data_IF_116853413190
#
_entry.id   IF_116853413190
#
_cell.length_a   1.000
_cell.length_b   1.000
_cell.length_c   1.000
_cell.angle_alpha   90.00
_cell.angle_beta   90.00
_cell.angle_gamma   90.00
#
_symmetry.space_group_name_H-M   'P 1'
#
loop_
_entity.id
_entity.type
_entity.pdbx_description
1 polymer ?
#
# COMPACT_ATOMS: atom_id res chain seq x y z
N UNK A 1 69.88 -2.53 3.60
CA UNK A 1 69.10 -2.98 2.81
C UNK A 1 67.85 -2.37 3.93
N UNK A 2 66.76 -1.38 3.60
CA UNK A 2 66.15 -0.94 4.48
C UNK A 2 65.19 -1.92 5.31
N UNK A 3 64.77 -1.64 6.36
CA UNK A 3 64.04 -2.53 7.23
C UNK A 3 62.63 -3.01 6.63
N UNK A 4 62.08 -4.43 6.31
CA UNK A 4 60.74 -4.57 6.11
C UNK A 4 59.53 -3.49 6.34
N UNK A 5 58.45 -3.48 5.53
CA UNK A 5 57.52 -2.39 5.95
C UNK A 5 56.05 -3.21 6.60
N UNK A 6 55.82 -3.00 7.72
CA UNK A 6 54.94 -3.53 8.75
C UNK A 6 53.88 -3.88 7.86
N UNK A 7 53.49 -5.56 8.17
CA UNK A 7 52.92 -5.69 7.42
C UNK A 7 51.25 -5.35 7.88
N UNK A 8 50.46 -4.66 7.50
CA UNK A 8 48.99 -4.05 7.63
C UNK A 8 48.18 -5.49 7.43
N UNK A 9 47.59 -5.66 8.85
CA UNK A 9 46.50 -6.96 8.61
C UNK A 9 45.23 -6.61 7.54
N UNK A 10 44.67 -7.52 7.09
CA UNK A 10 43.19 -7.11 5.80
C UNK A 10 42.17 -6.40 6.71
N UNK A 11 41.26 -5.36 6.47
CA UNK A 11 40.55 -5.01 6.84
C UNK A 11 39.61 -5.76 7.34
N UNK A 12 39.06 -5.78 8.89
CA UNK A 12 38.16 -7.00 9.61
C UNK A 12 36.88 -7.34 8.53
N UNK A 13 36.78 -8.16 8.12
CA UNK A 13 35.16 -8.61 7.30
C UNK A 13 33.85 -7.25 7.87
N UNK A 14 33.16 -6.73 7.10
CA UNK A 14 32.28 -5.60 7.52
C UNK A 14 31.41 -6.83 7.66
N UNK A 15 31.06 -6.59 9.37
CA UNK A 15 29.80 -7.54 9.76
C UNK A 15 28.74 -6.89 9.34
N UNK A 16 28.32 -8.57 9.40
CA UNK A 16 26.77 -8.43 8.53
C UNK A 16 25.68 -7.93 8.72
N UNK A 17 25.53 -6.83 8.08
CA UNK A 17 24.34 -5.88 8.27
C UNK A 17 23.01 -6.64 8.81
N UNK A 18 23.03 -6.39 10.23
CA UNK A 18 21.79 -6.90 11.67
C UNK A 18 20.57 -6.88 10.76
N UNK A 19 20.12 -8.52 10.66
CA UNK A 19 19.08 -8.65 9.89
C UNK A 19 17.89 -7.45 10.56
N UNK A 20 17.09 -6.85 9.91
CA UNK A 20 16.25 -5.51 9.88
C UNK A 20 15.13 -6.44 10.86
N UNK A 21 14.96 -7.62 10.36
CA UNK A 21 13.61 -8.08 10.22
C UNK A 21 13.44 -9.72 11.18
N UNK A 22 14.97 -9.81 12.09
CA UNK A 22 15.10 -10.87 12.69
C UNK A 22 13.42 -10.99 14.03
N UNK A 23 13.07 -11.94 14.01
CA UNK A 23 12.02 -12.55 15.01
C UNK A 23 12.01 -11.64 16.52
N UNK A 24 13.14 -11.39 17.17
CA UNK A 24 13.60 -10.29 18.27
C UNK A 24 13.14 -9.04 17.77
N UNK A 25 13.43 -8.27 16.95
CA UNK A 25 13.30 -7.18 16.16
C UNK A 25 11.61 -7.09 15.43
N UNK A 26 10.94 -7.87 15.03
CA UNK A 26 9.44 -7.79 14.24
C UNK A 26 8.82 -7.71 16.25
N UNK A 27 9.13 -8.47 17.52
CA UNK A 27 8.22 -8.31 18.18
C UNK A 27 8.91 -7.18 18.69
N UNK A 28 9.93 -5.94 19.19
CA UNK A 28 9.96 -4.73 19.10
C UNK A 28 9.35 -3.88 18.25
N UNK A 29 9.00 -3.99 17.12
CA UNK A 29 8.31 -3.22 16.54
C UNK A 29 6.92 -3.41 16.89
N UNK A 30 6.50 -4.50 16.78
CA UNK A 30 5.14 -4.86 17.15
C UNK A 30 4.96 -4.44 18.76
N UNK A 31 5.70 -4.17 19.69
CA UNK A 31 5.73 -3.58 20.93
C UNK A 31 5.90 -2.21 20.97
N UNK A 32 6.27 -1.39 19.67
CA UNK A 32 6.73 0.26 19.45
C UNK A 32 5.81 0.73 18.98
N UNK A 33 4.09 0.26 18.85
CA UNK A 33 2.70 0.70 18.17
C UNK A 33 3.56 2.38 18.06
N UNK A 34 4.57 2.97 17.29
CA UNK A 34 5.04 4.56 17.64
C UNK A 34 4.80 4.59 15.77
N UNK A 35 4.79 3.80 14.80
CA UNK A 35 4.63 3.85 13.44
C UNK A 35 3.55 3.54 12.52
N UNK A 36 2.56 3.42 13.24
CA UNK A 36 1.15 3.85 12.49
C UNK A 36 0.86 5.23 12.97
N UNK A 37 1.18 5.91 11.44
CA UNK A 37 0.32 7.74 11.28
C UNK A 37 -1.06 7.04 11.12
N UNK A 38 -1.90 7.63 11.83
CA UNK A 38 -3.43 8.16 11.84
C UNK A 38 -3.91 9.20 11.96
N UNK A 39 -3.81 10.08 10.54
CA UNK A 39 -4.32 11.75 10.30
C UNK A 39 -4.78 11.52 9.08
N UNK A 40 -5.71 12.48 9.84
CA UNK A 40 -7.09 12.65 8.77
C UNK A 40 -6.73 14.64 8.04
N UNK A 41 -5.88 14.77 7.18
CA UNK A 41 -5.74 16.32 6.85
C UNK A 41 -5.45 16.00 5.61
N UNK A 42 -6.35 16.67 4.59
CA UNK A 42 -6.36 16.71 3.26
C UNK A 42 -6.43 17.55 1.85
N UNK A 43 -6.17 18.52 1.74
CA UNK A 43 -6.38 19.24 -0.11
C UNK A 43 -5.23 19.40 -1.02
N UNK A 44 -6.33 19.06 -2.27
CA UNK A 44 -6.08 20.33 -3.44
C UNK A 44 -6.15 19.43 -5.05
N UNK A 45 -6.28 20.32 -5.98
CA UNK A 45 -7.88 20.03 -7.13
C UNK A 45 -7.59 18.82 -8.09
N UNK A 46 -8.80 18.63 -9.01
CA UNK A 46 -9.34 17.46 -10.21
C UNK A 46 -9.69 18.83 -11.57
N UNK A 47 -9.21 18.09 -12.78
CA UNK A 47 -9.68 18.74 -14.04
C UNK A 47 -10.86 18.59 -14.24
N UNK A 48 -11.66 19.45 -14.87
CA UNK A 48 -12.85 19.87 -15.25
C UNK A 48 -13.48 19.01 -16.47
N UNK A 49 -13.07 18.45 -16.76
CA UNK A 49 -13.63 17.50 -17.46
C UNK A 49 -14.33 16.14 -17.27
N UNK A 50 -13.96 16.38 -15.50
CA UNK A 50 -14.10 14.89 -14.99
C UNK A 50 -15.75 15.20 -13.93
N UNK A 51 -16.12 16.22 -14.48
CA UNK A 51 -17.53 16.10 -13.98
C UNK A 51 -18.76 16.28 -14.42
N UNK A 52 -19.77 14.99 -13.94
CA UNK A 52 -20.73 13.88 -14.41
C UNK A 52 -21.89 15.12 -14.49
N UNK A 53 -22.77 14.41 -15.72
CA UNK A 53 -23.89 15.51 -15.72
C UNK A 53 -25.13 15.47 -15.10
N UNK A 54 -26.00 16.25 -15.01
CA UNK A 54 -27.05 16.47 -13.81
C UNK A 54 -27.97 15.09 -13.56
N UNK A 55 -28.18 14.39 -14.15
CA UNK A 55 -28.86 12.60 -14.04
C UNK A 55 -28.29 12.37 -12.87
N UNK A 56 -26.94 12.02 -12.67
CA UNK A 56 -26.93 11.60 -11.33
C UNK A 56 -25.20 11.94 -10.78
N UNK A 57 -25.81 12.92 -9.59
CA UNK A 57 -25.04 14.08 -8.91
C UNK A 57 -23.36 13.37 -8.16
N UNK A 58 -23.18 11.97 -8.08
CA UNK A 58 -22.65 11.50 -6.91
C UNK A 58 -21.51 10.49 -8.05
N UNK A 59 -21.63 10.23 -9.18
CA UNK A 59 -20.53 9.10 -9.79
C UNK A 59 -18.85 10.22 -9.78
N UNK A 60 -18.81 11.20 -9.44
CA UNK A 60 -17.84 12.01 -9.24
C UNK A 60 -17.81 13.19 -8.06
N UNK A 61 -18.11 12.75 -7.16
CA UNK A 61 -17.70 13.98 -6.08
C UNK A 61 -16.43 14.25 -7.09
N UNK A 62 -16.13 15.97 -6.65
CA UNK A 62 -15.16 16.35 -7.72
C UNK A 62 -14.06 16.73 -5.85
N UNK A 63 -13.09 15.48 -5.61
CA UNK A 63 -12.43 15.09 -4.30
C UNK A 63 -11.89 16.32 -4.18
N UNK A 64 -12.23 17.44 -4.04
CA UNK A 64 -11.39 19.06 -3.46
C UNK A 64 -12.03 20.48 -4.35
N UNK A 65 -12.65 20.49 -4.61
CA UNK A 65 -13.44 21.75 -5.26
C UNK A 65 -15.13 22.17 -4.35
N UNK A 66 -15.52 21.66 -3.68
CA UNK A 66 -16.83 22.23 -2.79
C UNK A 66 -16.23 22.90 -1.61
N UNK A 67 -16.32 24.20 -1.02
CA UNK A 67 -16.64 24.67 0.38
C UNK A 67 -16.36 24.04 1.24
N UNK A 68 -16.64 22.50 1.53
CA UNK A 68 -17.28 21.64 2.51
C UNK A 68 -15.98 20.45 2.71
N UNK A 69 -14.58 20.70 2.95
CA UNK A 69 -13.63 20.20 3.92
C UNK A 69 -13.05 19.06 3.28
N UNK A 70 -11.98 18.49 3.49
CA UNK A 70 -11.19 17.41 3.77
C UNK A 70 -12.09 16.09 3.28
N UNK A 71 -11.90 15.51 1.92
CA UNK A 71 -12.09 14.12 2.18
C UNK A 71 -10.94 13.13 1.78
N UNK A 72 -11.57 12.02 2.03
CA UNK A 72 -10.97 10.27 2.14
C UNK A 72 -10.04 10.47 0.93
N UNK A 73 -9.82 10.83 -0.37
CA UNK A 73 -9.62 10.61 -1.47
C UNK A 73 -8.69 11.83 -2.58
N UNK A 74 -8.43 12.79 -1.75
CA UNK A 74 -7.34 13.41 -2.66
C UNK A 74 -7.15 14.79 -2.41
N UNK A 75 -5.38 14.84 -1.73
CA UNK A 75 -5.33 16.30 -1.46
C UNK A 75 -3.42 16.35 -1.46
N UNK A 76 -3.05 17.28 -1.80
CA UNK A 76 -1.50 17.60 -1.67
C UNK A 76 -0.88 17.37 -0.18
N UNK A 77 -1.47 17.83 0.54
CA UNK A 77 -0.93 18.24 2.38
C UNK A 77 -0.50 16.82 2.27
N UNK A 78 -0.77 15.77 2.17
CA UNK A 78 -0.34 14.12 2.28
C UNK A 78 0.82 13.89 1.80
N UNK A 79 0.54 13.59 0.19
CA UNK A 79 2.34 13.92 0.20
C UNK A 79 3.27 14.64 0.52
N UNK A 80 3.04 15.82 0.25
CA UNK A 80 3.89 16.86 1.07
C UNK A 80 4.28 16.48 2.16
N UNK A 81 2.92 15.82 3.64
CA UNK A 81 3.79 16.00 4.91
C UNK A 81 4.56 14.21 4.47
N UNK A 82 4.30 13.16 3.81
CA UNK A 82 5.07 12.24 3.87
C UNK A 82 6.34 12.33 3.12
N UNK A 83 6.19 13.40 2.21
CA UNK A 83 7.91 13.76 1.72
C UNK A 83 8.34 14.52 2.81
N UNK A 84 8.00 15.63 3.83
CA UNK A 84 9.07 16.60 4.75
C UNK A 84 9.14 15.55 5.60
N UNK A 85 7.89 14.25 5.92
CA UNK A 85 8.22 13.26 6.93
C UNK A 85 9.68 12.47 6.72
N UNK A 86 9.48 11.50 5.42
CA UNK A 86 11.16 10.91 4.83
C UNK A 86 11.94 11.69 4.96
N UNK A 87 12.04 13.32 4.59
CA UNK A 87 13.08 14.28 4.52
C UNK A 87 13.76 14.14 6.08
N UNK A 88 12.73 14.28 7.15
CA UNK A 88 13.34 14.83 7.98
C UNK A 88 14.06 13.24 8.61
N UNK A 89 13.06 12.29 8.88
CA UNK A 89 13.36 11.24 9.36
C UNK A 89 15.01 10.60 8.50
N UNK A 90 15.00 10.85 7.46
CA UNK A 90 16.10 11.01 6.36
C UNK A 90 17.69 11.66 7.36
N UNK A 91 17.07 12.83 7.57
CA UNK A 91 18.09 14.33 8.25
C UNK A 91 18.50 13.19 9.91
N UNK A 92 17.59 12.76 10.48
CA UNK A 92 17.69 12.13 11.98
C UNK A 92 18.11 10.76 12.29
N UNK A 93 17.85 10.06 11.47
CA UNK A 93 17.79 8.34 11.72
C UNK A 93 19.00 7.84 10.76
N UNK A 94 19.49 7.07 11.27
CA UNK A 94 20.00 5.40 9.96
C UNK A 94 19.63 4.61 9.71
N UNK A 95 18.57 5.15 8.51
CA UNK A 95 17.84 4.10 7.80
C UNK A 95 18.16 3.78 6.62
N UNK A 96 17.80 2.81 6.08
CA UNK A 96 17.93 2.27 5.00
C UNK A 96 17.24 3.01 3.66
N UNK A 97 17.28 3.35 2.94
CA UNK A 97 16.56 4.49 2.28
C UNK A 97 16.10 3.43 0.67
N UNK A 98 16.87 2.43 0.75
CA UNK A 98 16.26 1.50 -0.44
C UNK A 98 14.73 0.40 -0.15
N UNK A 99 14.90 0.90 1.13
CA UNK A 99 13.82 0.09 2.30
C UNK A 99 12.69 1.04 2.91
N UNK A 100 12.46 1.64 2.30
CA UNK A 100 11.00 2.56 2.58
C UNK A 100 9.51 1.97 2.26
N UNK A 101 8.98 2.22 3.55
CA UNK A 101 7.91 1.06 3.18
C UNK A 101 6.63 1.74 3.94
N UNK A 102 5.62 1.90 3.42
CA UNK A 102 4.11 2.62 3.95
C UNK A 102 2.71 1.86 3.65
N UNK A 103 2.46 1.70 5.17
CA UNK A 103 0.98 1.16 5.33
C UNK A 103 -0.14 1.47 6.28
N UNK A 104 -1.24 1.09 6.00
CA UNK A 104 -2.59 1.72 6.52
C UNK A 104 -3.56 1.07 5.75
N UNK A 105 -4.60 1.18 7.08
CA UNK A 105 -6.03 0.79 6.53
C UNK A 105 -6.88 1.92 6.36
N UNK A 106 -8.36 1.35 5.55
CA UNK A 106 -8.95 2.11 5.26
C UNK A 106 -8.77 3.57 4.16
N UNK A 107 -8.69 4.61 5.01
CA UNK A 107 -8.45 6.03 4.64
C UNK A 107 -6.58 6.00 4.39
N UNK A 108 -5.93 5.30 5.36
CA UNK A 108 -4.73 4.70 5.26
C UNK A 108 -4.17 4.03 4.38
N UNK A 109 -5.00 3.07 3.81
CA UNK A 109 -4.82 2.05 2.80
C UNK A 109 -5.18 2.98 1.31
N UNK A 110 -6.06 4.05 1.36
CA UNK A 110 -6.42 4.88 0.04
C UNK A 110 -5.02 5.96 -0.06
N UNK A 111 -4.33 6.28 1.33
CA UNK A 111 -3.35 7.30 1.30
C UNK A 111 -2.00 6.41 1.14
N UNK A 112 -1.75 5.35 1.00
CA UNK A 112 -0.85 4.10 0.87
C UNK A 112 -0.35 3.83 -0.49
N UNK A 113 -1.68 3.68 -1.12
CA UNK A 113 -2.09 3.78 -2.71
C UNK A 113 -1.77 5.01 -3.32
N UNK A 114 -1.99 6.21 -2.55
CA UNK A 114 -1.22 7.90 -3.29
C UNK A 114 -0.08 8.20 -2.85
N UNK A 115 0.51 7.56 -2.31
CA UNK A 115 1.82 8.19 -1.59
C UNK A 115 3.23 6.72 -2.87
N UNK A 116 2.25 5.55 -3.02
CA UNK A 116 2.83 5.10 -3.82
C UNK A 116 3.22 6.05 -4.91
N UNK A 117 1.70 6.62 -5.31
CA UNK A 117 1.66 7.31 -6.84
C UNK A 117 2.72 8.47 -6.98
N UNK A 118 2.89 9.74 -5.64
CA UNK A 118 3.24 11.06 -5.58
C UNK A 118 4.76 9.99 -4.64
N UNK A 119 5.15 8.87 -4.73
CA UNK A 119 6.33 9.26 -4.05
C UNK A 119 7.36 7.92 -4.44
N UNK A 120 7.01 7.63 -5.96
CA UNK A 120 7.85 6.39 -6.39
C UNK A 120 8.91 6.07 -6.20
N UNK A 121 9.48 7.33 -6.25
CA UNK A 121 10.95 7.09 -6.46
C UNK A 121 11.59 7.24 -5.10
N UNK A 122 11.19 7.45 -4.22
CA UNK A 122 11.37 7.36 -2.66
C UNK A 122 10.81 5.94 -1.97
N UNK A 123 9.46 5.41 -2.33
CA UNK A 123 8.98 4.32 -1.68
C UNK A 123 9.26 2.85 -1.93
N UNK A 124 9.75 1.88 -1.87
CA UNK A 124 9.79 0.55 -2.01
C UNK A 124 9.13 0.09 -2.39
N UNK A 125 7.98 0.01 -1.64
CA UNK A 125 6.49 -0.76 -1.35
C UNK A 125 5.50 -0.11 -0.41
N UNK A 126 4.21 -0.75 -0.71
CA UNK A 126 2.88 -0.36 0.06
C UNK A 126 2.62 -1.24 0.33
N UNK A 127 1.60 -1.49 1.43
CA UNK A 127 0.90 -2.35 2.01
C UNK A 127 -0.48 -1.79 2.53
N UNK A 128 -1.63 -1.25 1.50
CA UNK A 128 -2.76 -1.20 1.71
C UNK A 128 -4.09 -2.62 2.30
N UNK A 129 -4.71 -1.91 3.58
CA UNK A 129 -5.54 -2.84 3.74
C UNK A 129 -6.90 -1.96 3.31
N UNK A 130 -7.95 -2.92 2.95
CA UNK A 130 -9.85 -2.35 3.69
C UNK A 130 -9.75 -0.70 2.84
N UNK A 131 -8.62 -0.74 1.38
CA UNK A 131 -8.45 1.05 1.11
C UNK A 131 -8.44 0.44 -0.54
N UNK A 132 -9.84 1.36 -1.27
CA UNK A 132 -9.59 1.42 -2.84
C UNK A 132 -9.42 2.65 -3.41
N UNK A 133 -9.61 2.88 -4.44
CA UNK A 133 -9.10 3.83 -5.15
C UNK A 133 -10.82 4.51 -6.06
N UNK A 134 -10.99 5.67 -5.88
CA UNK A 134 -12.02 6.25 -6.55
C UNK A 134 -11.75 6.01 -7.91
N UNK A 135 -13.04 5.90 -8.79
CA UNK A 135 -13.11 5.48 -10.24
C UNK A 135 -13.05 6.96 -10.16
N UNK A 136 -12.07 6.97 -11.38
CA UNK A 136 -11.66 8.05 -12.27
C UNK A 136 -9.84 8.51 -11.79
N UNK A 137 -9.62 8.32 -10.78
CA UNK A 137 -8.19 8.25 -10.03
C UNK A 137 -7.47 6.71 -9.92
N UNK A 138 -7.76 6.19 -10.78
CA UNK A 138 -7.02 4.24 -10.68
C UNK A 138 -5.34 4.74 -12.08
N UNK A 139 -4.73 5.60 -11.10
CA UNK A 139 -3.32 5.60 -11.94
C UNK A 139 -2.03 5.00 -11.78
N UNK A 140 -1.37 4.34 -12.51
CA UNK A 140 -0.07 3.69 -12.47
C UNK A 140 1.17 4.31 -11.84
N UNK A 141 1.55 4.38 -10.51
CA UNK A 141 2.94 4.68 -10.06
C UNK A 141 3.90 5.48 -11.08
N UNK A 142 4.80 6.49 -11.34
CA UNK A 142 5.32 6.61 -12.69
C UNK A 142 7.12 5.73 -12.41
N UNK A 143 7.10 5.32 -11.45
CA UNK A 143 8.24 4.31 -11.31
C UNK A 143 7.39 3.13 -10.70
N UNK A 144 8.12 1.52 -10.87
CA UNK A 144 7.72 -0.04 -10.18
C UNK A 144 7.86 0.39 -8.42
N UNK A 145 6.33 0.18 -7.78
CA UNK A 145 6.58 0.06 -6.45
C UNK A 145 5.88 -1.10 -5.93
N UNK A 146 6.31 -2.04 -5.36
CA UNK A 146 5.64 -3.05 -4.67
C UNK A 146 4.44 -2.99 -3.96
N UNK A 147 3.24 -4.32 -4.21
CA UNK A 147 2.50 -3.85 -3.30
C UNK A 147 1.76 -5.39 -2.62
N UNK A 148 1.50 -4.95 -1.19
CA UNK A 148 0.46 -5.68 -0.47
C UNK A 148 -0.45 -5.52 -0.20
N UNK A 149 -1.10 -6.10 -0.93
CA UNK A 149 -2.54 -5.44 -1.10
C UNK A 149 -3.81 -6.55 -0.02
N UNK A 150 -4.28 -5.84 0.95
CA UNK A 150 -5.12 -6.74 1.82
C UNK A 150 -6.56 -6.45 1.72
N UNK A 151 -7.50 -7.03 1.29
CA UNK A 151 -9.12 -6.82 1.25
C UNK A 151 -10.03 -7.44 1.75
N UNK A 152 -10.92 -7.45 2.77
CA UNK A 152 -11.94 -8.63 3.27
C UNK A 152 -13.16 -8.13 2.17
N UNK A 153 -13.86 -9.46 1.70
CA UNK A 153 -14.65 -9.63 0.98
C UNK A 153 -15.88 -9.19 1.84
N UNK A 154 -15.84 -9.57 3.01
CA UNK A 154 -16.76 -8.48 3.66
C UNK A 154 -17.09 -7.12 3.80
N UNK A 155 -15.92 -6.38 2.88
CA UNK A 155 -16.20 -4.76 3.62
C UNK A 155 -17.32 -4.30 2.66
N UNK A 156 -17.94 -3.62 3.49
CA UNK A 156 -18.83 -3.32 2.94
C UNK A 156 -19.11 -1.26 3.13
N UNK A 157 -18.25 -0.99 4.00
CA UNK A 157 -17.87 0.19 3.87
C UNK A 157 -16.85 1.00 3.07
N UNK A 158 -15.64 0.21 2.32
CA UNK A 158 -14.99 0.14 0.65
C UNK A 158 -14.89 -1.37 0.39
N UNK A 159 -16.06 -1.20 -0.70
CA UNK A 159 -15.76 -2.82 -1.45
C UNK A 159 -14.59 -2.89 -1.96
N UNK A 160 -13.93 -4.35 -1.70
CA UNK A 160 -13.65 -5.00 -2.49
C UNK A 160 -13.43 -5.10 -4.34
N UNK A 161 -14.64 -5.28 -4.61
CA UNK A 161 -15.27 -5.65 -5.70
C UNK A 161 -16.63 -5.10 -5.94
N UNK A 162 -17.31 -5.66 -6.90
CA UNK A 162 -18.86 -5.26 -7.22
C UNK A 162 -19.58 -6.00 -7.10
N UNK A 163 -19.17 -7.51 -6.77
CA UNK A 163 -20.18 -8.52 -5.40
C UNK A 163 -20.29 -8.14 -3.83
N UNK A 164 -19.45 -6.96 -3.55
CA UNK A 164 -19.82 -6.51 -1.94
C UNK A 164 -20.15 -5.53 -1.99
N UNK A 165 -21.37 -4.46 -2.72
CA UNK A 165 -21.44 -2.93 -2.40
C UNK A 165 -22.96 -3.03 -2.68
N UNK A 166 -23.36 -1.75 -2.84
CA UNK A 166 -24.88 -1.75 -2.99
C UNK A 166 -25.17 -2.05 -4.03
N UNK A 167 -26.58 -3.02 -3.90
CA UNK A 167 -27.05 -2.84 -5.43
C UNK A 167 -27.42 -2.19 -6.57
N UNK A 168 -27.52 -2.11 -7.50
CA UNK A 168 -28.05 -0.77 -8.43
C UNK A 168 -27.30 -0.72 -10.03
N UNK A 169 -28.03 0.21 -10.42
CA UNK A 169 -26.97 -0.12 -11.80
C UNK A 169 -25.85 0.73 -11.93
N UNK A 170 -24.95 0.24 -12.39
CA UNK A 170 -23.41 1.01 -12.20
C UNK A 170 -22.36 0.15 -13.23
N UNK A 171 -21.64 1.01 -13.53
CA UNK A 171 -20.35 0.64 -14.68
C UNK A 171 -19.61 -0.31 -14.73
N UNK A 172 -19.75 -1.15 -15.19
CA UNK A 172 -18.63 -2.92 -14.78
C UNK A 172 -17.12 -2.64 -14.32
N UNK A 173 -17.33 -2.97 -13.29
CA UNK A 173 -15.32 -3.17 -12.76
C UNK A 173 -15.59 -1.79 -11.40
N UNK A 174 -16.77 -1.34 -11.16
CA UNK A 174 -16.98 -0.55 -10.09
C UNK A 174 -18.04 -1.25 -8.82
N UNK A 175 -17.30 -1.04 -7.84
CA UNK A 175 -18.33 -0.91 -6.88
C UNK A 175 -18.91 0.27 -5.91
N UNK A 176 -19.82 0.37 -5.10
CA UNK A 176 -20.70 1.38 -4.59
C UNK A 176 -20.87 1.14 -3.14
N UNK A 177 -20.34 1.84 -2.47
CA UNK A 177 -20.28 1.66 -0.97
C UNK A 177 -21.39 1.99 0.10
N UNK A 178 -21.73 2.07 0.79
CA UNK A 178 -23.02 2.39 1.86
C UNK A 178 -23.40 3.61 1.99
N UNK A 179 -22.12 4.75 1.68
CA UNK A 179 -22.09 6.13 1.68
C UNK A 179 -21.96 6.84 0.14
N UNK A 180 -22.62 5.91 -0.96
CA UNK A 180 -22.43 6.29 -2.40
C UNK A 180 -21.44 6.95 -3.07
N UNK A 181 -20.14 6.35 -2.45
CA UNK A 181 -18.80 6.25 -3.51
C UNK A 181 -19.18 5.17 -3.89
N UNK A 182 -17.57 5.62 -4.93
CA UNK A 182 -18.22 4.40 -6.48
C UNK A 182 -15.90 4.07 -6.64
N UNK A 183 -16.04 3.28 -6.09
CA UNK A 183 -14.40 2.72 -5.82
C UNK A 183 -14.27 1.58 -7.11
N UNK A 184 -12.85 1.59 -7.68
CA UNK A 184 -12.27 0.47 -8.42
C UNK A 184 -12.01 -0.93 -7.88
N UNK A 185 -12.57 -1.84 -8.56
CA UNK A 185 -12.47 -3.25 -7.99
C UNK A 185 -10.59 -3.65 -8.01
N UNK A 186 -10.28 -3.99 -6.39
CA UNK A 186 -9.00 -4.70 -6.16
C UNK A 186 -7.80 -4.79 -7.37
N UNK A 187 -8.80 -6.01 -7.71
CA UNK A 187 -7.83 -6.63 -9.29
C UNK A 187 -7.48 -5.36 -10.34
N UNK A 188 -8.60 -4.13 -10.89
CA UNK A 188 -8.02 -3.16 -11.02
C UNK A 188 -6.93 -2.15 -10.88
N UNK A 189 -6.88 -2.42 -9.76
CA UNK A 189 -5.98 -1.28 -8.70
C UNK A 189 -4.96 -2.12 -9.19
N UNK A 190 -4.17 -2.97 -8.61
CA UNK A 190 -3.57 -3.75 -8.69
C UNK A 190 -2.50 -3.91 -10.16
N UNK A 191 -3.49 -4.60 -10.99
CA UNK A 191 -2.98 -4.88 -12.43
C UNK A 191 -2.14 -3.63 -13.37
N UNK A 192 -2.57 -2.12 -12.63
CA UNK A 192 -2.13 -0.97 -13.05
C UNK A 192 -0.91 -0.80 -12.23
N UNK A 193 -0.91 -1.39 -11.18
CA UNK A 193 0.44 -1.57 -10.25
C UNK A 193 1.50 -2.24 -10.97
N UNK A 194 1.36 -3.37 -11.13
CA UNK A 194 2.12 -4.62 -11.79
C UNK A 194 2.66 -4.78 -13.15
N UNK A 195 2.60 -3.93 -13.85
CA UNK A 195 2.89 -3.01 -15.13
C UNK A 195 3.90 -4.43 -16.26
N UNK A 196 3.27 -4.14 -16.99
CA UNK A 196 4.20 -5.31 -17.90
C UNK A 196 3.92 -7.07 -17.78
N UNK A 197 3.05 -7.20 -17.67
CA UNK A 197 2.83 -8.86 -16.82
C UNK A 197 2.14 -9.20 -17.79
N UNK A 198 2.08 -10.94 -17.85
CA UNK A 198 1.29 -11.57 -18.63
C UNK A 198 -0.46 -11.94 -18.98
N UNK A 199 -0.64 -11.21 -17.31
CA UNK A 199 -1.95 -11.33 -17.33
C UNK A 199 -2.14 -12.56 -16.19
N UNK A 200 -1.45 -13.67 -15.99
CA UNK A 200 -1.46 -14.53 -15.43
C UNK A 200 -1.08 -14.46 -14.05
N UNK A 201 -2.19 -15.09 -13.04
CA UNK A 201 -1.91 -14.75 -11.73
C UNK A 201 -1.44 -16.54 -10.95
N UNK A 202 -0.19 -16.25 -9.93
CA UNK A 202 -0.33 -17.63 -8.96
C UNK A 202 -0.30 -17.06 -7.81
N UNK A 203 -0.01 -19.06 -7.36
CA UNK A 203 -0.64 -18.36 -5.22
C UNK A 203 0.55 -17.89 -4.62
N UNK A 204 0.04 -16.49 -4.24
CA UNK A 204 1.16 -16.34 -2.98
C UNK A 204 1.35 -17.10 -2.11
N UNK A 205 2.09 -18.43 -1.51
CA UNK A 205 1.87 -18.86 -0.17
C UNK A 205 2.18 -18.00 0.77
N UNK A 206 0.89 -18.42 2.05
CA UNK A 206 1.08 -17.32 3.01
C UNK A 206 0.86 -18.23 4.83
N UNK A 207 1.40 -18.60 5.35
CA UNK A 207 1.39 -19.39 6.80
C UNK A 207 0.12 -18.93 7.35
N UNK A 208 -0.55 -18.50 7.24
CA UNK A 208 -2.43 -18.29 7.14
C UNK A 208 -3.47 -19.10 6.28
N UNK A 209 -2.81 -19.61 5.06
CA UNK A 209 -3.78 -19.69 3.86
C UNK A 209 -5.08 -20.61 4.57
N UNK A 210 -6.15 -20.36 3.87
CA UNK A 210 -7.66 -20.32 4.29
C UNK A 210 -7.92 -20.26 5.60
N UNK A 211 -7.14 -19.51 6.73
CA UNK A 211 -7.92 -18.79 7.62
C UNK A 211 -8.67 -17.87 7.47
N UNK A 212 -10.04 -18.00 7.64
CA UNK A 212 -11.22 -17.36 7.20
C UNK A 212 -11.10 -16.96 5.35
N UNK A 213 -10.82 -18.17 4.62
CA UNK A 213 -10.62 -18.34 3.31
C UNK A 213 -9.73 -16.91 2.49
N UNK A 214 -8.54 -16.77 3.80
CA UNK A 214 -7.34 -15.92 2.92
C UNK A 214 -6.67 -16.94 2.06
N UNK A 215 -6.66 -16.28 0.59
CA UNK A 215 -6.18 -16.21 -0.32
C UNK A 215 -5.32 -15.29 -0.60
N UNK A 216 -4.01 -15.43 -0.72
CA UNK A 216 -2.78 -14.50 -2.15
C UNK A 216 -2.68 -14.97 -3.23
N UNK A 217 -2.45 -13.85 -3.93
CA UNK A 217 -2.39 -14.01 -5.22
C UNK A 217 -1.07 -13.49 -6.01
N UNK A 218 -0.27 -13.47 -6.60
CA UNK A 218 0.62 -12.65 -7.29
C UNK A 218 0.17 -13.23 -8.79
N UNK A 219 0.90 -11.32 -9.02
CA UNK A 219 1.03 -12.50 -10.95
C UNK A 219 2.40 -13.03 -11.37
N UNK A 220 1.90 -13.86 -12.15
CA UNK A 220 3.35 -15.09 -12.74
C UNK A 220 4.23 -14.56 -14.03
N UNK A 221 4.93 -14.92 -13.58
CA UNK A 221 6.28 -14.42 -14.54
C UNK A 221 6.83 -13.24 -14.20
N UNK A 222 7.77 -12.65 -14.83
CA UNK A 222 8.42 -11.53 -14.61
C UNK A 222 7.28 -10.09 -14.99
N UNK A 223 6.77 -9.59 -13.52
CA UNK A 223 6.48 -7.92 -14.38
C UNK A 223 7.53 -6.77 -12.94
N UNK A 224 7.41 -5.75 -13.66
CA UNK A 224 8.23 -4.66 -12.93
C UNK A 224 7.88 -4.39 -11.53
N UNK A 225 6.88 -4.57 -11.29
CA UNK A 225 6.57 -4.61 -9.75
C UNK A 225 6.17 -5.61 -8.56
N UNK A 226 6.42 -6.35 -7.77
CA UNK A 226 6.23 -6.85 -7.16
C UNK A 226 4.55 -7.09 -6.88
N UNK A 227 3.57 -7.70 -6.74
CA UNK A 227 2.73 -7.28 -6.42
C UNK A 227 1.70 -8.45 -6.01
N UNK A 228 0.98 -8.74 -4.77
CA UNK A 228 0.54 -9.74 -4.03
C UNK A 228 -0.89 -9.07 -3.89
N UNK A 229 -1.91 -9.50 -3.84
CA UNK A 229 -3.53 -9.39 -3.49
C UNK A 229 -3.66 -11.03 -2.20
N UNK A 230 -4.28 -10.05 -1.50
CA UNK A 230 -4.42 -11.28 -0.44
C UNK A 230 -6.31 -10.56 -0.25
N UNK A 231 -7.34 -11.17 -0.33
CA UNK A 231 -8.29 -11.77 -0.05
C UNK A 231 -8.82 -12.77 0.93
N UNK A 232 -10.35 -12.53 1.63
CA UNK A 232 -10.99 -13.44 2.05
C UNK A 232 -12.07 -12.79 3.18
N UNK A 233 -12.65 -13.55 4.40
CA UNK A 233 -13.71 -13.38 4.51
C UNK A 233 -13.66 -11.88 6.14
N UNK A 234 -13.33 -11.28 5.63
CA UNK A 234 -13.67 -10.29 7.12
C UNK A 234 -14.12 -9.03 6.36
N UNK A 235 -14.48 -8.33 7.23
CA UNK A 235 -14.67 -6.97 7.43
C UNK A 235 -14.15 -5.34 7.24
N UNK A 236 -14.68 -4.34 7.15
CA UNK A 236 -13.63 -3.38 7.09
C UNK A 236 -12.53 -3.72 8.33
N UNK A 237 -11.66 -3.90 8.79
CA UNK A 237 -10.48 -4.56 9.69
C UNK A 237 -9.54 -4.83 9.17
N UNK A 238 -8.76 -5.31 10.00
CA UNK A 238 -7.41 -5.36 9.98
C UNK A 238 -7.20 -6.95 9.91
N UNK A 239 -6.74 -7.59 8.41
CA UNK A 239 -6.95 -8.95 7.97
C UNK A 239 -6.73 -9.99 9.51
N UNK A 240 -7.49 -10.89 9.99
CA UNK A 240 -7.43 -11.96 11.07
C UNK A 240 -7.14 -11.40 12.20
N UNK A 241 -7.41 -10.53 12.68
CA UNK A 241 -7.03 -9.82 13.73
C UNK A 241 -7.64 -10.22 15.17
N UNK A 242 -8.88 -11.12 14.87
CA UNK A 242 -10.01 -12.22 16.06
C UNK A 242 -8.73 -12.97 16.25
N UNK A 243 -8.42 -13.75 15.40
CA UNK A 243 -7.81 -15.27 15.32
C UNK A 243 -6.39 -15.24 15.39
N UNK A 244 -6.22 -14.25 14.91
CA UNK A 244 -4.47 -14.12 14.75
C UNK A 244 -3.91 -12.28 14.66
N UNK A 245 -3.76 -11.95 16.14
CA UNK A 245 -3.29 -10.39 16.36
C UNK A 245 -2.34 -9.86 15.26
N UNK A 246 -1.72 -10.75 15.23
CA UNK A 246 -0.09 -10.23 14.82
C UNK A 246 -0.23 -10.87 12.89
N UNK A 247 -1.50 -11.45 12.59
CA UNK A 247 -1.68 -12.12 11.60
C UNK A 247 -1.31 -11.18 10.03
N UNK A 248 -1.62 -9.83 10.07
CA UNK A 248 -1.38 -9.17 8.73
C UNK A 248 -0.06 -8.43 8.88
N UNK A 249 0.80 -7.85 10.46
CA UNK A 249 1.71 -7.03 10.61
C UNK A 249 2.46 -8.45 10.39
N UNK A 250 2.91 -9.39 10.40
CA UNK A 250 4.13 -10.54 10.28
C UNK A 250 4.19 -10.80 8.44
N UNK A 251 2.45 -10.62 8.10
CA UNK A 251 2.69 -11.07 6.05
C UNK A 251 3.65 -9.42 5.80
N UNK A 252 2.74 -8.50 6.58
CA UNK A 252 3.50 -7.23 5.51
C UNK A 252 5.11 -7.26 5.98
N UNK A 253 5.15 -7.99 7.60
CA UNK A 253 6.84 -7.46 7.46
C UNK A 253 7.78 -8.48 6.48
N UNK A 254 7.14 -9.47 6.39
CA UNK A 254 7.74 -10.78 5.77
C UNK A 254 7.71 -10.20 3.65
N UNK A 255 6.70 -9.50 3.33
CA UNK A 255 7.02 -8.86 2.39
C UNK A 255 7.85 -7.38 1.76
N UNK A 256 8.21 -6.96 3.51
CA UNK A 256 8.53 -5.21 3.49
C UNK A 256 10.27 -5.96 3.13
N UNK A 257 10.94 -7.35 4.15
CA UNK A 257 11.89 -7.44 4.16
C UNK A 257 12.09 -8.18 2.45
N UNK A 258 11.42 -8.47 2.12
CA UNK A 258 11.83 -9.53 0.66
C UNK A 258 12.26 -8.28 -0.07
N UNK A 259 11.50 -6.65 0.08
CA UNK A 259 11.37 -5.83 -1.17
C UNK A 259 12.16 -4.35 -0.89
N UNK A 260 13.52 -4.40 -1.89
CA UNK A 260 14.15 -3.12 -2.06
C UNK A 260 13.96 -2.54 -2.97
N UNK A 261 14.17 -1.08 -3.03
CA UNK A 261 13.94 -0.37 -4.33
C UNK A 261 14.82 -0.53 -5.25
N UNK A 262 14.90 -0.82 -6.61
CA UNK A 262 15.70 -0.68 -7.78
C UNK A 262 16.32 0.41 -7.87
N UNK A 263 17.61 0.16 -7.85
CA UNK A 263 18.90 1.75 -7.36
C UNK A 263 18.63 2.53 -9.11
#
# INVERSE_FOLDING_TARGET
QPPPAPVVPPPAPAAAEPDLYSEERRQRIFRHRKFMFRNNLFTKPVPEEAIGNDDHPFWYLPTCQTRRGCNSASCMADSAFVTALLAKLKGELCVDLGAVHLAGISAGGMMAYQAALDNHAQIASVAPVAGSRFVGFNVAPASPVAVLSSHGYADWTIPANASNGEPGPKPRGVAESSDHFFYVEEPDILRKFSRNCDGRTAKYPTKYDGARELQCVRPFGKCESDIVMCVGQWGHTWPLHKEYPEAWASLALDFFAATKRSA
#
